data_IF_660274976721
#
_entry.id   IF_660274976721
#
_cell.length_a   1.000
_cell.length_b   1.000
_cell.length_c   1.000
_cell.angle_alpha   90.00
_cell.angle_beta   90.00
_cell.angle_gamma   90.00
#
_symmetry.space_group_name_H-M   'P 1'
#
loop_
_entity.id
_entity.type
_entity.pdbx_description
1 polymer ?
#
# COMPACT_ATOMS: atom_id res chain seq x y z
N UNK A 1 -23.69 7.76 -12.12
CA UNK A 1 -22.66 8.17 -12.79
C UNK A 1 -21.26 7.99 -12.35
N UNK A 2 -20.84 8.84 -11.13
CA UNK A 2 -19.70 9.22 -10.31
C UNK A 2 -19.58 7.81 -9.75
N UNK A 3 -20.28 7.18 -9.17
CA UNK A 3 -20.05 5.51 -8.32
C UNK A 3 -19.48 4.87 -9.33
N UNK A 4 -20.11 4.36 -10.43
CA UNK A 4 -18.98 3.88 -11.29
C UNK A 4 -17.66 4.37 -11.57
N UNK A 5 -17.52 5.25 -12.33
CA UNK A 5 -15.81 6.25 -11.76
C UNK A 5 -15.31 5.25 -10.85
N UNK A 6 -15.78 6.00 -9.44
CA UNK A 6 -15.16 5.46 -8.34
C UNK A 6 -15.01 3.65 -8.03
N UNK A 7 -15.82 3.07 -8.64
CA UNK A 7 -15.55 1.56 -8.87
C UNK A 7 -14.65 1.45 -9.64
N UNK A 8 -14.30 1.78 -10.55
CA UNK A 8 -13.32 1.19 -11.58
C UNK A 8 -12.28 1.99 -11.14
N UNK A 9 -12.12 3.10 -10.87
CA UNK A 9 -10.52 3.21 -10.15
C UNK A 9 -10.10 2.23 -8.80
N UNK A 10 -11.07 2.03 -7.79
CA UNK A 10 -10.84 1.13 -6.96
C UNK A 10 -10.72 -0.40 -7.65
N UNK A 11 -11.34 -0.86 -8.76
CA UNK A 11 -11.05 -2.19 -9.29
C UNK A 11 -9.45 -2.29 -10.05
N UNK A 12 -8.57 -1.12 -11.24
CA UNK A 12 -7.88 -0.64 -11.83
C UNK A 12 -6.65 -0.86 -10.64
N UNK A 13 -6.99 0.21 -9.23
CA UNK A 13 -6.03 0.17 -8.54
C UNK A 13 -5.28 -0.99 -7.74
N UNK A 14 -7.03 -2.23 -7.52
CA UNK A 14 -6.50 -2.95 -7.18
C UNK A 14 -6.15 -4.47 -7.60
N UNK A 15 -6.25 -4.33 -8.98
CA UNK A 15 -5.68 -4.91 -10.23
C UNK A 15 -3.65 -4.37 -9.88
N UNK A 16 -3.68 -3.12 -10.03
CA UNK A 16 -2.31 -2.49 -9.77
C UNK A 16 -1.34 -3.18 -8.65
N UNK A 17 -2.35 -2.80 -7.82
CA UNK A 17 -1.39 -3.54 -6.24
C UNK A 17 -1.69 -5.23 -6.41
N UNK A 18 -2.54 -5.75 -7.23
CA UNK A 18 -2.19 -7.27 -6.91
C UNK A 18 -0.74 -7.76 -7.55
N UNK A 19 -0.40 -6.92 -9.06
CA UNK A 19 0.36 -7.20 -9.88
C UNK A 19 1.73 -6.11 -9.63
N UNK A 20 2.05 -5.81 -8.00
CA UNK A 20 2.59 -4.90 -7.49
C UNK A 20 4.16 -5.21 -7.68
N UNK A 21 4.32 -6.81 -7.64
CA UNK A 21 5.74 -6.98 -7.81
C UNK A 21 6.17 -7.33 -9.08
N UNK A 22 5.34 -7.67 -9.78
CA UNK A 22 6.01 -7.96 -11.72
C UNK A 22 5.78 -6.90 -12.11
N UNK A 23 4.82 -5.90 -11.66
CA UNK A 23 4.96 -3.92 -12.11
C UNK A 23 6.33 -3.24 -11.56
N UNK A 24 7.21 -4.48 -10.71
CA UNK A 24 8.16 -3.28 -10.23
C UNK A 24 7.39 -2.25 -9.39
N UNK A 25 6.78 -1.81 -9.37
CA UNK A 25 6.30 -0.82 -8.70
C UNK A 25 6.78 -1.16 -7.24
N UNK A 26 7.18 -1.75 -6.57
CA UNK A 26 8.56 -1.74 -5.03
C UNK A 26 9.75 -1.97 -5.29
N UNK A 27 10.39 -1.47 -4.81
CA UNK A 27 11.87 -1.81 -5.03
C UNK A 27 12.73 -3.56 -4.38
N UNK A 28 13.21 -3.64 -4.92
CA UNK A 28 13.25 -5.66 -4.73
C UNK A 28 13.80 -5.25 -3.51
N UNK A 29 13.45 -6.61 -2.90
CA UNK A 29 14.45 -7.04 -1.25
C UNK A 29 15.82 -7.26 -1.10
N UNK A 30 16.45 -5.93 -0.77
CA UNK A 30 17.73 -6.88 -0.95
C UNK A 30 18.33 -8.15 0.37
N UNK A 31 19.57 -8.18 0.41
CA UNK A 31 19.63 -9.47 0.88
C UNK A 31 20.45 -9.16 1.83
N UNK A 32 20.85 -9.25 3.27
CA UNK A 32 21.80 -9.14 4.41
C UNK A 32 23.17 -10.23 4.16
N UNK A 33 24.15 -9.10 3.85
CA UNK A 33 24.93 -10.54 3.16
C UNK A 33 26.24 -11.39 4.25
N UNK A 34 25.76 -10.92 6.16
CA UNK A 34 26.15 -11.08 6.86
C UNK A 34 25.01 -11.25 8.71
N UNK A 35 25.04 -12.90 8.18
CA UNK A 35 23.60 -12.80 9.32
C UNK A 35 24.31 -13.10 10.71
N UNK A 36 25.73 -13.45 10.59
CA UNK A 36 26.85 -14.00 11.85
C UNK A 36 26.82 -13.07 12.71
N UNK A 37 26.43 -11.72 13.18
CA UNK A 37 26.14 -10.41 13.54
C UNK A 37 25.01 -10.18 14.82
N UNK A 38 25.32 -9.66 15.52
CA UNK A 38 24.63 -9.10 16.67
C UNK A 38 23.01 -8.46 15.88
N UNK A 39 21.71 -8.72 16.33
CA UNK A 39 20.51 -7.93 15.80
C UNK A 39 20.50 -6.36 16.40
N UNK A 40 20.75 -5.60 15.79
CA UNK A 40 20.86 -3.93 15.94
C UNK A 40 19.42 -4.19 16.53
N UNK A 41 19.17 -3.23 17.47
CA UNK A 41 17.92 -2.31 18.14
C UNK A 41 17.12 -1.94 17.18
N UNK A 42 16.06 -1.56 17.01
CA UNK A 42 15.54 -0.69 16.55
C UNK A 42 15.28 0.57 16.40
N UNK A 43 15.58 1.01 17.19
CA UNK A 43 15.94 2.21 17.98
C UNK A 43 17.56 2.81 17.29
N UNK A 44 17.87 1.75 16.87
CA UNK A 44 19.64 2.25 16.58
C UNK A 44 19.51 2.43 14.55
N UNK A 45 18.51 1.44 14.44
CA UNK A 45 17.83 1.61 12.91
C UNK A 45 16.83 2.76 12.65
N UNK A 46 16.25 2.98 13.57
CA UNK A 46 15.49 4.65 13.19
C UNK A 46 16.53 5.67 12.94
N UNK A 47 17.43 5.70 14.05
CA UNK A 47 18.03 6.88 14.18
C UNK A 47 19.08 6.57 12.89
N UNK A 48 19.44 5.36 12.85
CA UNK A 48 20.73 5.66 11.02
C UNK A 48 19.24 6.16 9.93
N UNK A 49 18.18 5.25 10.04
CA UNK A 49 17.35 6.34 8.91
C UNK A 49 17.16 7.73 8.93
N UNK A 50 16.67 8.27 10.12
CA UNK A 50 16.69 9.64 10.31
C UNK A 50 17.88 10.52 9.82
N UNK A 51 18.99 9.81 10.26
CA UNK A 51 20.51 10.61 9.98
C UNK A 51 20.26 10.75 8.40
N UNK A 52 20.43 9.74 7.92
CA UNK A 52 20.62 9.44 6.28
C UNK A 52 19.68 10.41 6.04
N UNK A 53 17.95 10.30 6.25
CA UNK A 53 17.24 11.36 5.55
C UNK A 53 17.54 12.57 5.19
N UNK A 54 17.90 12.82 6.89
CA UNK A 54 18.33 14.42 7.03
C UNK A 54 19.24 14.99 6.03
N UNK A 55 20.43 14.12 5.92
CA UNK A 55 22.12 14.40 5.05
C UNK A 55 21.10 14.88 3.56
N UNK A 56 20.33 14.39 3.52
CA UNK A 56 19.31 14.21 1.90
C UNK A 56 18.45 15.23 1.66
N UNK A 57 17.92 15.98 3.39
CA UNK A 57 17.14 17.41 3.33
C UNK A 57 15.83 16.87 3.02
N UNK A 58 15.44 15.70 3.19
CA UNK A 58 14.06 15.00 3.03
C UNK A 58 13.25 15.18 4.65
N UNK A 59 12.57 14.91 4.60
CA UNK A 59 11.44 14.61 5.82
C UNK A 59 11.56 13.77 6.82
N UNK A 60 11.81 14.50 7.58
CA UNK A 60 12.29 12.68 9.03
C UNK A 60 11.17 11.77 9.00
N UNK A 61 9.80 12.23 9.24
CA UNK A 61 8.91 11.70 9.58
C UNK A 61 8.41 10.27 9.23
N UNK A 62 8.94 9.45 10.12
CA UNK A 62 8.51 7.61 9.68
C UNK A 62 7.45 7.80 9.87
N UNK A 63 6.65 6.62 8.74
CA UNK A 63 5.80 6.43 8.78
C UNK A 63 5.39 5.14 9.66
N UNK A 64 6.30 4.10 8.91
CA UNK A 64 6.56 2.90 9.44
C UNK A 64 8.18 2.00 9.27
N UNK A 65 8.18 1.23 10.14
CA UNK A 65 9.46 0.14 10.16
C UNK A 65 9.30 -1.07 10.11
N UNK A 66 9.18 -1.81 9.24
CA UNK A 66 8.99 -3.25 8.52
C UNK A 66 10.29 -3.62 9.56
N UNK A 67 10.30 -4.19 10.28
CA UNK A 67 11.95 -5.38 10.83
C UNK A 67 12.05 -6.50 11.06
N UNK A 68 12.20 -7.17 9.68
CA UNK A 68 12.52 -8.56 9.49
C UNK A 68 13.96 -9.37 9.32
N UNK A 69 14.08 -9.39 10.76
CA UNK A 69 15.26 -10.54 11.45
C UNK A 69 15.57 -11.48 10.58
N UNK A 70 14.99 -12.54 10.08
CA UNK A 70 15.14 -13.51 9.24
C UNK A 70 15.62 -13.34 8.21
N UNK A 71 15.01 -12.12 7.49
CA UNK A 71 16.02 -11.51 6.27
C UNK A 71 16.84 -10.79 6.10
N UNK A 72 17.52 -10.13 7.13
CA UNK A 72 18.33 -9.52 8.06
C UNK A 72 18.15 -7.82 7.59
N UNK A 73 17.00 -7.89 7.44
CA UNK A 73 16.75 -6.35 6.65
C UNK A 73 15.40 -5.70 7.21
N UNK A 74 15.82 -4.27 7.72
CA UNK A 74 14.31 -3.36 8.35
C UNK A 74 13.89 -2.21 6.90
N UNK A 75 12.90 -2.21 6.51
CA UNK A 75 12.31 -1.27 5.61
C UNK A 75 11.85 -0.40 6.29
N UNK A 76 12.44 1.09 6.38
CA UNK A 76 11.79 2.35 7.20
C UNK A 76 11.50 2.97 5.56
N UNK A 77 10.09 3.44 5.55
CA UNK A 77 9.23 4.32 5.36
C UNK A 77 8.55 5.62 6.09
N UNK A 78 9.10 6.59 4.91
CA UNK A 78 8.39 7.82 5.56
C UNK A 78 6.90 8.26 4.82
N UNK A 79 6.50 9.18 5.90
CA UNK A 79 5.11 9.89 5.26
C UNK A 79 5.01 10.92 4.15
N UNK A 80 5.75 11.09 3.46
CA UNK A 80 5.68 12.64 2.95
C UNK A 80 6.17 12.43 1.27
N UNK A 81 7.32 11.53 1.25
CA UNK A 81 8.17 11.02 0.38
C UNK A 81 8.33 9.83 -0.42
N UNK A 82 7.23 9.02 0.06
CA UNK A 82 7.25 7.54 -0.72
C UNK A 82 8.51 7.09 -0.77
N UNK A 83 9.52 7.41 0.24
CA UNK A 83 10.98 6.57 0.33
C UNK A 83 10.78 5.35 0.94
N UNK A 84 11.27 3.96 0.48
CA UNK A 84 11.27 3.33 1.08
C UNK A 84 12.96 2.79 1.00
N UNK A 85 13.40 3.28 2.74
CA UNK A 85 15.01 3.21 2.91
C UNK A 85 15.00 1.77 3.76
N UNK A 86 16.24 0.64 3.08
CA UNK A 86 16.24 -0.34 3.22
C UNK A 86 17.71 -0.64 3.55
N UNK A 87 17.33 -0.96 5.32
CA UNK A 87 18.88 -1.26 6.00
C UNK A 87 19.02 -2.62 6.27
N UNK A 88 20.20 -2.77 6.40
CA UNK A 88 21.14 -3.90 7.16
C UNK A 88 20.94 -4.13 8.64
N UNK A 89 20.14 -4.97 9.33
CA UNK A 89 19.63 -5.59 10.82
C UNK A 89 21.14 -5.63 10.97
N UNK A 90 21.75 -5.81 10.67
CA UNK A 90 23.53 -6.59 11.49
C UNK A 90 24.45 -5.56 11.27
N UNK A 91 24.40 -4.96 10.01
CA UNK A 91 25.66 -3.83 9.92
C UNK A 91 25.18 -2.51 10.47
N UNK A 92 24.00 -2.39 9.96
CA UNK A 92 23.24 -1.07 9.89
C UNK A 92 23.43 -0.02 9.14
N UNK A 93 24.15 -0.82 7.66
CA UNK A 93 24.48 0.07 6.10
C UNK A 93 23.00 -0.01 5.66
N UNK A 94 23.18 1.34 4.71
CA UNK A 94 21.91 1.44 3.67
C UNK A 94 22.15 0.46 2.54
N UNK A 95 21.09 -0.34 2.21
CA UNK A 95 21.41 -1.06 1.07
C UNK A 95 20.67 -0.81 -0.38
N UNK A 96 19.56 -0.03 -0.12
CA UNK A 96 19.04 0.86 -0.91
C UNK A 96 18.04 1.95 -0.86
N UNK A 97 18.13 2.86 -1.18
CA UNK A 97 16.89 3.87 -0.94
C UNK A 97 15.90 4.08 -2.38
N UNK A 98 14.83 3.85 -2.47
CA UNK A 98 14.46 4.23 -3.82
C UNK A 98 12.88 4.37 -3.49
N UNK A 99 11.64 5.32 -4.47
CA UNK A 99 10.42 5.53 -3.97
C UNK A 99 9.41 4.16 -4.16
N UNK A 100 8.16 4.34 -3.83
CA UNK A 100 7.77 3.01 -3.20
C UNK A 100 6.32 3.51 -4.22
N UNK A 101 6.52 3.47 -5.70
CA UNK A 101 4.62 3.50 -6.25
C UNK A 101 3.63 3.21 -6.02
N UNK A 102 3.77 2.06 -5.14
CA UNK A 102 2.70 0.73 -4.85
C UNK A 102 2.31 1.51 -3.40
N UNK A 103 2.72 2.19 -2.52
CA UNK A 103 2.33 3.00 -1.44
C UNK A 103 1.16 4.36 -1.92
N UNK A 104 1.44 5.12 -3.04
CA UNK A 104 0.28 5.81 -4.03
C UNK A 104 -0.69 5.17 -4.24
N UNK A 105 -0.31 4.10 -4.97
CA UNK A 105 -1.71 3.27 -5.50
C UNK A 105 -2.37 2.30 -4.46
N UNK A 106 -2.18 2.30 -3.20
CA UNK A 106 -2.57 1.95 -2.00
C UNK A 106 -3.70 2.76 -1.70
N UNK A 107 -2.76 4.33 -1.26
CA UNK A 107 -3.54 5.52 -0.66
C UNK A 107 -5.14 5.58 -1.96
N UNK A 108 -4.65 5.51 -3.08
CA UNK A 108 -5.82 5.99 -4.05
C UNK A 108 -6.85 4.45 -3.86
N UNK A 109 -6.30 3.32 -3.44
CA UNK A 109 -7.38 2.40 -3.30
C UNK A 109 -8.09 2.27 -2.27
N UNK A 110 -7.80 2.81 -1.18
CA UNK A 110 -8.45 3.11 0.18
C UNK A 110 -9.26 4.27 0.24
N UNK A 111 -8.70 5.56 -0.39
CA UNK A 111 -8.86 6.80 -0.65
C UNK A 111 -7.98 7.89 0.47
N UNK A 112 -7.45 6.98 1.14
CA UNK A 112 -6.89 8.15 1.88
C UNK A 112 -5.73 9.05 1.43
N UNK A 113 -5.86 9.45 0.26
CA UNK A 113 -4.86 10.28 -0.90
C UNK A 113 -5.79 11.64 -0.70
N UNK A 114 -6.90 11.39 -0.54
CA UNK A 114 -7.77 13.11 -0.36
C UNK A 114 -7.22 13.15 1.26
N UNK A 115 -7.10 12.56 2.30
CA UNK A 115 -6.38 12.50 3.42
C UNK A 115 -5.29 13.57 3.60
N UNK A 116 -4.25 12.93 2.85
CA UNK A 116 -2.98 13.39 2.39
C UNK A 116 -3.08 14.57 1.34
N UNK A 117 -3.97 14.86 0.65
CA UNK A 117 -3.59 16.16 -0.14
C UNK A 117 -4.41 17.18 0.54
N UNK A 118 -5.19 16.89 1.38
CA UNK A 118 -5.47 17.89 2.38
C UNK A 118 -4.65 18.25 3.48
N UNK A 119 -3.66 17.38 3.73
CA UNK A 119 -2.69 17.27 5.27
C UNK A 119 -4.07 17.06 6.32
N UNK A 120 -5.15 16.46 6.10
CA UNK A 120 -6.18 16.10 7.34
C UNK A 120 -6.24 15.00 7.67
N UNK A 121 -5.87 14.62 8.74
CA UNK A 121 -5.47 13.47 9.62
C UNK A 121 -6.79 12.64 9.80
N UNK A 122 -7.60 13.38 9.15
CA UNK A 122 -8.97 12.71 9.36
C UNK A 122 -9.47 11.54 8.96
N UNK A 123 -9.59 10.15 9.78
CA UNK A 123 -10.15 9.13 9.37
C UNK A 123 -11.49 8.81 8.66
N UNK A 124 -12.40 10.05 8.57
CA UNK A 124 -13.71 9.67 8.32
C UNK A 124 -14.01 10.04 6.83
N UNK A 125 -13.06 10.09 5.66
CA UNK A 125 -13.21 10.26 4.73
C UNK A 125 -12.64 8.84 3.73
N UNK A 126 -11.79 8.06 4.41
CA UNK A 126 -10.93 6.60 4.02
C UNK A 126 -12.15 5.72 4.47
N UNK A 127 -13.15 6.04 5.85
CA UNK A 127 -14.30 5.05 6.23
C UNK A 127 -15.29 5.56 4.94
N UNK A 128 -15.83 6.64 4.72
CA UNK A 128 -16.99 7.04 3.99
C UNK A 128 -16.80 6.44 2.66
N UNK A 129 -15.57 6.62 1.90
CA UNK A 129 -15.29 6.27 0.79
C UNK A 129 -15.38 4.30 0.33
N UNK A 130 -14.33 3.97 1.33
CA UNK A 130 -14.69 2.75 1.52
C UNK A 130 -15.86 1.81 1.93
N UNK A 131 -16.78 2.52 2.75
CA UNK A 131 -18.02 1.91 2.97
C UNK A 131 -19.09 2.03 1.88
N UNK A 132 -19.22 3.48 1.08
CA UNK A 132 -19.98 4.28 0.11
C UNK A 132 -19.07 2.75 -1.11
N UNK A 133 -18.20 2.29 -1.17
CA UNK A 133 -17.87 1.56 -2.40
C UNK A 133 -18.26 0.40 -2.32
N UNK A 134 -18.22 -0.19 -1.02
CA UNK A 134 -18.43 -1.77 -0.55
C UNK A 134 -19.65 -1.47 -0.44
N UNK A 135 -20.52 -0.80 -0.43
CA UNK A 135 -22.06 -0.91 -0.41
C UNK A 135 -22.27 -1.08 -1.98
N UNK A 136 -22.30 -0.31 -2.88
CA UNK A 136 -22.32 -0.20 -4.24
C UNK A 136 -21.80 -1.67 -5.03
N UNK A 137 -20.66 -2.11 -4.62
CA UNK A 137 -20.08 -3.43 -4.94
C UNK A 137 -21.26 -4.61 -4.94
N UNK A 138 -21.45 -4.33 -3.55
CA UNK A 138 -22.67 -5.51 -2.98
C UNK A 138 -24.19 -5.14 -3.75
N UNK A 139 -24.11 -4.22 -3.76
CA UNK A 139 -25.66 -3.49 -4.76
C UNK A 139 -25.41 -4.62 -6.06
N UNK A 140 -24.12 -3.96 -7.05
CA UNK A 140 -23.79 -4.00 -8.22
C UNK A 140 -24.05 -6.39 -8.47
N UNK A 141 -23.47 -6.50 -7.63
CA UNK A 141 -23.16 -7.94 -7.35
C UNK A 141 -24.66 -8.73 -7.37
N UNK A 142 -25.59 -8.49 -6.12
CA UNK A 142 -26.34 -8.89 -5.87
C UNK A 142 -27.39 -8.61 -7.09
N UNK A 143 -27.36 -7.28 -7.85
CA UNK A 143 -28.66 -6.68 -8.87
C UNK A 143 -27.93 -7.81 -10.27
N UNK A 144 -26.52 -8.05 -10.52
CA UNK A 144 -25.79 -8.20 -11.82
C UNK A 144 -26.38 -10.00 -11.30
N UNK A 145 -26.42 -10.52 -10.93
CA UNK A 145 -26.39 -11.86 -10.49
C UNK A 145 -28.36 -12.11 -10.56
N UNK A 146 -29.07 -11.29 -10.26
CA UNK A 146 -30.45 -11.29 -10.37
C UNK A 146 -30.90 -11.11 -11.75
N UNK A 147 -30.01 -10.14 -12.02
CA UNK A 147 -29.90 -9.77 -13.60
C UNK A 147 -30.31 -10.93 -14.85
N UNK A 148 -28.45 -12.11 -14.47
CA UNK A 148 -27.87 -13.00 -15.22
C UNK A 148 -29.34 -14.11 -14.25
N UNK A 149 -29.98 -14.86 -14.03
CA UNK A 149 -30.59 -15.93 -13.40
C UNK A 149 -31.68 -15.59 -13.89
N UNK A 150 -32.63 -14.34 -13.70
CA UNK A 150 -34.10 -14.48 -14.34
C UNK A 150 -34.43 -14.97 -15.40
N UNK A 151 -33.77 -14.46 -16.84
CA UNK A 151 -33.82 -14.69 -18.47
C UNK A 151 -33.28 -16.68 -18.03
N UNK A 152 -33.01 -16.57 -17.08
CA UNK A 152 -32.44 -18.32 -17.44
C UNK A 152 -33.60 -19.45 -17.16
N UNK A 153 -34.30 -18.91 -15.69
CA UNK A 153 -35.89 -18.95 -15.11
C UNK A 153 -36.44 -18.87 -16.17
N UNK A 154 -37.65 -18.23 -16.26
CA UNK A 154 -38.18 -17.50 -17.82
C UNK A 154 -38.35 -18.36 -18.58
N UNK A 155 -36.83 -18.68 -19.27
CA UNK A 155 -36.92 -19.96 -20.50
C UNK A 155 -36.92 -21.09 -20.15
N UNK A 156 -37.09 -21.56 -18.64
CA UNK A 156 -36.95 -22.87 -18.02
C UNK A 156 -38.70 -22.77 -17.65
N UNK A 157 -39.14 -21.57 -17.43
CA UNK A 157 -40.77 -22.07 -16.99
C UNK A 157 -41.27 -21.50 -18.18
N UNK A 158 -41.42 -21.39 -19.78
CA UNK A 158 -41.57 -21.20 -20.63
C UNK A 158 -42.16 -22.70 -21.75
N UNK A 159 -41.96 -24.03 -20.44
CA UNK A 159 -42.78 -25.29 -20.85
C UNK A 159 -43.74 -25.77 -19.93
#
# INVERSE_FOLDING_TARGET
MFLLVFIAIISLSGILLAWKDELQLKPPSEKSANTNLELLPLSKIETIAVNHVKDVKLDTTINRIDYRPRKGIAKVRFETHFTELQIDCFSGKILSQKTRTADIIEMIHDGSIIDFLFNSKSKPVKLFYSTLIGFGLLFLSFSGFWLWKKPKQIKKNKF
#
